data_IF_156335642055
#
_entry.id   IF_156335642055
#
_cell.length_a   1.000
_cell.length_b   1.000
_cell.length_c   1.000
_cell.angle_alpha   90.00
_cell.angle_beta   90.00
_cell.angle_gamma   90.00
#
_symmetry.space_group_name_H-M   'P 1'
#
loop_
_entity.id
_entity.type
_entity.pdbx_description
1 polymer ?
#
# COMPACT_ATOMS: atom_id res chain seq x y z
N UNK A 1 -5.03 13.02 -39.91
CA UNK A 1 -4.24 13.51 -39.36
C UNK A 1 -3.16 12.77 -38.14
N UNK A 2 -2.86 11.62 -38.01
CA UNK A 2 -2.06 10.86 -37.34
C UNK A 2 -0.82 11.05 -37.81
N UNK A 3 -0.63 10.93 -39.43
CA UNK A 3 0.67 11.35 -39.92
C UNK A 3 1.32 12.43 -39.81
N UNK A 4 0.74 13.55 -39.30
CA UNK A 4 1.24 15.32 -39.50
C UNK A 4 1.99 14.84 -38.18
N UNK A 5 1.06 13.96 -36.82
CA UNK A 5 1.98 14.38 -35.28
C UNK A 5 3.16 13.85 -35.73
N UNK A 6 3.24 12.62 -36.24
CA UNK A 6 4.53 11.85 -36.12
C UNK A 6 5.43 12.27 -37.10
N UNK A 7 4.79 13.45 -37.96
CA UNK A 7 6.30 14.01 -39.12
C UNK A 7 6.74 15.44 -37.70
N UNK A 8 5.61 16.30 -37.58
CA UNK A 8 5.88 16.84 -36.11
C UNK A 8 6.71 16.60 -35.31
N UNK A 9 6.79 15.41 -34.57
CA UNK A 9 7.57 14.52 -33.34
C UNK A 9 8.79 14.32 -33.90
N UNK A 10 9.01 13.59 -35.01
CA UNK A 10 10.48 13.05 -35.75
C UNK A 10 11.09 14.87 -35.99
N UNK A 11 10.59 15.41 -36.55
CA UNK A 11 11.18 17.03 -37.14
C UNK A 11 11.44 17.62 -35.87
N UNK A 12 10.61 17.60 -34.61
CA UNK A 12 11.15 18.08 -33.48
C UNK A 12 12.67 17.49 -32.26
N UNK A 13 12.24 16.44 -32.50
CA UNK A 13 13.06 15.86 -32.05
C UNK A 13 14.44 15.25 -32.65
N UNK A 14 14.96 15.86 -33.71
CA UNK A 14 16.21 16.14 -34.33
C UNK A 14 16.62 17.65 -34.45
N UNK A 15 16.10 18.21 -34.40
CA UNK A 15 15.73 19.64 -34.16
C UNK A 15 16.71 19.77 -32.89
N UNK A 16 16.21 19.19 -31.98
CA UNK A 16 17.05 19.69 -29.94
C UNK A 16 17.85 18.92 -30.15
N UNK A 17 18.58 17.71 -30.67
CA UNK A 17 19.66 17.04 -30.92
C UNK A 17 21.08 17.87 -31.30
N UNK A 18 20.09 18.42 -32.80
CA UNK A 18 21.49 19.44 -33.19
C UNK A 18 22.30 20.86 -32.78
N UNK A 19 20.72 21.63 -31.94
CA UNK A 19 21.25 22.75 -31.18
C UNK A 19 22.20 22.51 -29.85
N UNK A 20 22.18 21.50 -29.38
CA UNK A 20 22.86 21.17 -28.27
C UNK A 20 24.67 21.23 -28.09
N UNK A 21 25.01 20.93 -29.44
CA UNK A 21 26.47 20.73 -29.96
C UNK A 21 27.50 22.27 -30.29
N UNK A 22 26.16 23.27 -30.68
CA UNK A 22 27.36 24.37 -31.01
C UNK A 22 27.22 25.46 -29.88
N UNK A 23 27.47 25.30 -28.92
CA UNK A 23 27.09 26.45 -28.03
C UNK A 23 28.40 26.27 -26.73
N UNK A 24 29.19 25.79 -27.05
CA UNK A 24 30.86 25.88 -26.20
C UNK A 24 31.96 26.87 -26.74
N UNK A 25 31.40 28.43 -26.98
CA UNK A 25 32.44 28.89 -26.85
C UNK A 25 32.15 30.37 -26.51
N UNK A 26 32.76 30.77 -25.20
CA UNK A 26 33.69 32.41 -24.53
C UNK A 26 33.00 32.89 -23.81
N UNK A 27 33.15 32.41 -22.62
CA UNK A 27 32.77 33.46 -21.54
C UNK A 27 33.95 33.38 -20.56
N UNK A 28 34.96 34.50 -20.96
CA UNK A 28 36.24 33.86 -19.64
C UNK A 28 35.80 34.86 -18.11
N UNK A 29 36.30 34.36 -17.76
CA UNK A 29 37.08 35.08 -16.04
C UNK A 29 36.31 36.14 -15.58
N UNK A 30 35.76 36.22 -14.32
CA UNK A 30 35.91 36.77 -13.20
C UNK A 30 35.64 36.04 -12.11
N UNK A 31 36.67 36.05 -11.33
CA UNK A 31 37.43 35.43 -9.86
C UNK A 31 37.03 35.91 -9.21
N UNK A 32 35.67 35.49 -7.77
CA UNK A 32 35.71 35.82 -6.93
C UNK A 32 36.18 35.05 -5.78
N UNK A 33 37.20 35.22 -5.38
CA UNK A 33 37.75 33.85 -3.98
C UNK A 33 36.95 33.85 -3.54
N UNK A 34 36.06 32.76 -3.26
CA UNK A 34 35.10 32.43 -2.32
C UNK A 34 35.94 31.28 -1.29
N UNK A 35 36.09 31.56 -0.01
CA UNK A 35 36.82 30.73 1.02
C UNK A 35 36.44 29.57 0.88
N UNK A 36 36.99 28.22 1.01
CA UNK A 36 36.65 26.96 1.23
C UNK A 36 35.50 26.69 2.47
N UNK A 37 34.18 26.26 2.08
CA UNK A 37 33.13 25.76 3.32
C UNK A 37 33.90 24.50 3.57
N UNK A 38 34.44 24.67 5.07
CA UNK A 38 34.45 23.23 5.75
C UNK A 38 33.16 22.21 5.29
N UNK A 39 33.85 21.15 4.45
CA UNK A 39 33.01 20.17 4.53
C UNK A 39 32.46 19.70 5.80
N UNK A 40 31.14 19.62 6.30
CA UNK A 40 30.29 18.70 8.06
C UNK A 40 30.55 17.71 7.59
N UNK A 41 30.75 16.53 7.88
CA UNK A 41 30.60 15.35 7.98
C UNK A 41 29.55 14.46 7.79
N UNK A 42 28.40 15.52 8.08
CA UNK A 42 27.20 14.81 7.59
C UNK A 42 26.79 15.16 6.55
N UNK A 43 26.20 14.01 5.39
CA UNK A 43 25.74 14.19 4.38
C UNK A 43 24.36 15.05 3.90
N UNK A 44 24.25 15.65 3.09
CA UNK A 44 23.53 16.58 2.94
C UNK A 44 21.84 16.09 3.03
N UNK A 45 20.70 16.15 3.36
CA UNK A 45 19.65 15.81 3.24
C UNK A 45 19.03 16.11 2.14
N UNK A 46 18.82 17.63 2.03
CA UNK A 46 18.32 18.25 0.53
C UNK A 46 19.29 18.39 -0.27
N UNK A 47 19.13 18.29 -1.67
CA UNK A 47 20.12 19.18 -3.04
C UNK A 47 19.61 19.84 -3.55
N UNK A 48 19.71 21.10 -3.57
CA UNK A 48 18.47 21.67 -4.69
C UNK A 48 19.66 22.20 -6.13
N UNK A 49 18.93 22.43 -7.57
CA UNK A 49 19.75 22.93 -8.40
C UNK A 49 20.54 24.32 -8.08
N UNK A 50 20.16 25.00 -6.86
CA UNK A 50 20.38 26.13 -6.27
C UNK A 50 20.80 26.13 -4.85
N UNK A 51 22.32 25.48 -4.93
CA UNK A 51 23.24 24.99 -3.96
C UNK A 51 23.19 26.01 -2.59
N UNK A 52 22.67 27.26 -2.62
CA UNK A 52 21.86 28.56 -1.50
C UNK A 52 20.92 27.49 -0.83
N UNK A 53 19.91 26.68 -1.18
CA UNK A 53 19.36 25.61 -0.82
C UNK A 53 19.35 25.05 0.08
N UNK A 54 20.41 23.91 -0.65
CA UNK A 54 20.92 22.65 0.21
C UNK A 54 20.72 22.46 1.52
N UNK A 55 19.91 21.42 2.51
CA UNK A 55 19.85 21.39 3.41
C UNK A 55 21.04 20.29 4.11
N UNK A 56 21.86 20.70 5.17
CA UNK A 56 22.39 19.32 6.03
C UNK A 56 21.74 18.81 7.00
N UNK A 57 22.28 17.67 7.27
CA UNK A 57 21.27 17.34 8.43
C UNK A 57 21.68 17.98 9.87
N UNK A 58 20.62 18.27 10.47
CA UNK A 58 20.99 19.27 11.77
C UNK A 58 22.01 19.00 12.77
N UNK A 59 22.67 19.13 12.78
CA UNK A 59 23.89 18.41 13.99
C UNK A 59 22.86 18.73 15.18
N UNK A 60 22.30 17.82 16.52
CA UNK A 60 21.62 17.59 17.43
C UNK A 60 21.12 19.05 18.24
N UNK A 61 20.73 20.00 17.77
CA UNK A 61 20.42 21.19 18.22
C UNK A 61 19.01 21.29 17.95
N UNK A 62 18.04 21.01 19.08
CA UNK A 62 17.10 20.93 18.85
C UNK A 62 16.07 22.46 17.88
N UNK A 63 15.96 22.04 16.98
CA UNK A 63 15.31 23.13 15.76
C UNK A 63 14.17 23.18 16.40
N UNK A 64 13.83 24.37 16.73
CA UNK A 64 12.07 24.85 17.16
C UNK A 64 11.07 24.66 16.00
N UNK A 65 11.64 24.35 14.77
CA UNK A 65 10.34 24.37 13.28
C UNK A 65 10.25 23.07 13.16
N UNK A 66 8.71 22.56 13.22
CA UNK A 66 8.51 21.27 13.35
C UNK A 66 8.43 20.55 11.79
N UNK A 67 8.51 21.85 10.92
CA UNK A 67 8.49 21.77 9.20
C UNK A 67 9.27 22.39 8.47
N UNK A 68 10.33 21.52 7.99
CA UNK A 68 11.01 21.86 7.03
C UNK A 68 10.76 22.07 5.70
N UNK A 69 10.71 23.35 4.91
CA UNK A 69 10.39 24.09 3.75
C UNK A 69 10.73 23.77 2.95
N UNK A 70 10.15 22.60 1.81
CA UNK A 70 10.89 21.93 1.32
C UNK A 70 11.05 22.44 -0.84
N UNK A 71 10.95 23.83 -0.35
CA UNK A 71 10.72 24.90 -1.82
C UNK A 71 11.14 26.08 -1.30
N UNK A 72 11.27 26.59 -1.96
CA UNK A 72 12.26 28.07 -1.71
C UNK A 72 10.12 29.26 -2.12
N UNK A 73 10.76 29.63 -1.95
CA UNK A 73 9.51 30.92 -1.89
C UNK A 73 8.96 31.03 -3.16
N UNK A 74 10.31 30.90 -4.29
CA UNK A 74 9.59 30.89 -6.34
C UNK A 74 9.62 29.85 -6.62
N UNK A 75 9.36 28.86 -5.60
CA UNK A 75 9.04 27.59 -6.38
C UNK A 75 7.90 27.49 -7.37
N UNK A 76 7.02 28.41 -7.24
CA UNK A 76 5.57 28.42 -8.09
C UNK A 76 5.82 29.17 -9.23
N UNK A 77 6.63 30.07 -9.20
CA UNK A 77 7.27 31.15 -9.71
C UNK A 77 7.31 30.93 -11.57
N UNK A 78 7.21 31.09 -12.56
CA UNK A 78 7.55 30.99 -13.86
C UNK A 78 9.05 30.12 -14.45
N UNK A 79 9.62 31.87 -14.01
CA UNK A 79 11.47 31.54 -13.79
C UNK A 79 12.03 30.36 -13.48
N UNK A 80 11.22 29.63 -11.98
CA UNK A 80 11.72 27.94 -11.75
C UNK A 80 11.40 26.89 -12.60
N UNK A 81 11.00 26.97 -13.69
CA UNK A 81 11.07 25.96 -14.62
C UNK A 81 12.04 25.34 -14.54
N UNK A 82 12.23 23.96 -14.51
CA UNK A 82 13.51 22.68 -14.51
C UNK A 82 14.07 23.01 -13.56
N UNK A 83 13.62 23.80 -12.29
CA UNK A 83 14.27 23.49 -11.01
C UNK A 83 13.74 22.33 -10.25
N UNK A 84 14.94 21.62 -9.64
CA UNK A 84 14.91 20.87 -9.25
C UNK A 84 15.23 20.95 -7.22
N UNK A 85 14.82 19.74 -6.54
CA UNK A 85 15.52 19.47 -5.32
C UNK A 85 15.43 17.65 -5.23
N UNK A 86 16.41 16.91 -4.36
CA UNK A 86 16.53 16.18 -4.31
C UNK A 86 16.46 15.75 -2.73
N UNK A 87 15.84 14.87 -2.36
CA UNK A 87 16.25 14.28 -0.64
C UNK A 87 16.72 13.17 -1.26
N UNK A 88 17.52 13.11 -0.38
CA UNK A 88 18.93 12.02 -0.59
C UNK A 88 18.61 10.78 0.47
N UNK A 89 18.51 9.57 0.01
CA UNK A 89 18.40 8.28 0.94
C UNK A 89 19.42 8.80 2.06
N UNK A 90 19.27 8.75 3.79
CA UNK A 90 20.02 8.47 4.33
C UNK A 90 20.15 7.20 4.79
N UNK A 91 21.28 6.81 4.81
CA UNK A 91 22.21 5.63 4.88
C UNK A 91 22.86 5.64 6.43
N UNK A 92 21.86 5.73 7.59
CA UNK A 92 22.09 5.85 8.61
C UNK A 92 22.17 3.44 8.71
N UNK A 93 23.28 2.89 8.84
CA UNK A 93 23.64 1.83 9.16
C UNK A 93 22.46 1.44 10.73
N UNK A 94 22.27 2.16 11.61
CA UNK A 94 21.78 2.26 12.45
C UNK A 94 20.12 2.14 12.29
N UNK A 95 19.58 2.38 11.56
CA UNK A 95 17.78 2.96 11.37
C UNK A 95 17.44 1.32 9.92
N UNK A 96 18.25 0.42 9.74
CA UNK A 96 18.24 -0.85 8.98
C UNK A 96 17.77 -1.83 9.92
N UNK A 97 18.17 -1.68 11.18
CA UNK A 97 17.83 -2.34 12.01
C UNK A 97 16.32 -2.03 12.65
N UNK A 98 15.38 -2.32 11.51
CA UNK A 98 14.32 -2.28 11.98
C UNK A 98 13.99 -3.22 13.30
N UNK A 99 13.71 -3.41 13.94
CA UNK A 99 13.86 -4.08 15.57
C UNK A 99 12.60 -5.38 15.24
N UNK A 100 13.44 -6.14 14.75
CA UNK A 100 12.99 -7.23 14.16
C UNK A 100 13.41 -8.97 15.02
N UNK A 101 12.11 -9.16 15.52
CA UNK A 101 12.30 -9.95 16.87
C UNK A 101 12.07 -11.64 16.23
N UNK A 102 12.83 -12.25 16.82
CA UNK A 102 13.34 -13.40 16.34
C UNK A 102 12.15 -14.38 16.88
N UNK A 103 10.98 -15.38 15.15
CA UNK A 103 10.33 -15.89 16.19
C UNK A 103 9.99 -16.80 17.29
N UNK A 104 10.65 -17.85 17.17
CA UNK A 104 11.02 -18.38 18.53
C UNK A 104 10.98 -17.94 19.62
N UNK A 105 11.68 -16.88 20.28
CA UNK A 105 11.42 -16.10 20.89
C UNK A 105 10.74 -14.90 21.26
N UNK A 106 9.87 -14.70 20.14
CA UNK A 106 8.56 -13.89 20.40
C UNK A 106 7.63 -14.65 20.95
N UNK A 107 7.64 -15.88 20.28
CA UNK A 107 6.77 -16.93 20.84
C UNK A 107 6.24 -17.44 21.88
N UNK A 108 7.99 -17.77 22.63
CA UNK A 108 8.15 -18.00 23.82
C UNK A 108 7.89 -16.83 25.05
N UNK A 109 8.25 -15.66 24.33
CA UNK A 109 7.74 -14.62 25.36
C UNK A 109 6.60 -14.16 25.63
N UNK A 110 5.76 -14.35 24.81
CA UNK A 110 4.19 -13.96 24.75
C UNK A 110 3.68 -15.01 24.81
N UNK A 111 4.41 -16.45 25.53
CA UNK A 111 3.46 -17.79 25.42
C UNK A 111 2.39 -18.09 24.35
N UNK A 112 2.65 -17.95 23.61
CA UNK A 112 1.88 -18.47 22.19
C UNK A 112 2.10 -19.57 21.46
N UNK A 113 1.57 -20.47 21.15
CA UNK A 113 1.66 -21.90 20.97
C UNK A 113 1.26 -22.06 19.66
N UNK A 114 1.97 -20.94 18.22
CA UNK A 114 1.31 -21.63 17.18
C UNK A 114 1.09 -23.54 17.07
N UNK A 115 0.35 -23.24 15.93
CA UNK A 115 -0.15 -24.94 15.59
C UNK A 115 1.33 -24.93 14.13
N UNK A 116 1.82 -26.77 14.00
CA UNK A 116 2.80 -27.20 13.29
C UNK A 116 2.83 -26.58 11.89
N UNK A 117 1.51 -26.71 11.28
CA UNK A 117 1.14 -26.35 10.13
C UNK A 117 1.52 -25.09 9.72
N UNK A 118 1.12 -23.91 10.62
CA UNK A 118 1.43 -22.41 10.54
C UNK A 118 2.75 -21.98 10.18
N UNK A 119 3.62 -22.29 11.58
CA UNK A 119 4.89 -22.41 11.78
C UNK A 119 5.78 -22.99 10.43
N UNK A 120 5.00 -23.89 10.08
CA UNK A 120 5.67 -24.58 8.74
C UNK A 120 5.53 -23.83 7.30
N UNK A 121 4.33 -23.12 7.37
CA UNK A 121 3.66 -22.42 5.86
C UNK A 121 4.69 -20.61 6.42
N UNK A 122 4.95 -20.45 7.19
CA UNK A 122 5.83 -19.37 8.05
C UNK A 122 7.23 -19.36 7.13
N UNK A 123 7.91 -20.42 7.31
CA UNK A 123 9.25 -20.74 7.09
C UNK A 123 9.06 -20.62 5.69
N UNK A 124 8.47 -22.14 5.28
CA UNK A 124 8.66 -22.46 4.01
C UNK A 124 7.96 -21.58 2.72
N UNK A 125 6.43 -20.87 2.96
CA UNK A 125 5.87 -20.33 2.05
C UNK A 125 6.42 -18.38 2.18
N UNK A 126 6.52 -18.48 3.58
CA UNK A 126 6.75 -16.45 3.75
C UNK A 126 8.40 -16.79 3.49
N UNK A 127 8.87 -17.85 4.12
CA UNK A 127 10.42 -17.16 4.65
C UNK A 127 10.75 -16.19 5.79
N UNK A 128 9.84 -16.33 6.52
CA UNK A 128 9.17 -15.72 8.09
C UNK A 128 10.24 -16.38 8.94
N UNK A 129 11.71 -16.03 9.82
CA UNK A 129 11.77 -16.20 10.33
C UNK A 129 12.09 -14.96 11.87
N UNK A 130 11.66 -14.28 11.38
CA UNK A 130 11.41 -12.92 12.22
C UNK A 130 10.46 -12.23 12.34
N UNK A 131 10.07 -11.46 13.13
CA UNK A 131 8.38 -10.54 12.92
C UNK A 131 9.24 -8.99 13.14
N UNK A 132 8.49 -8.11 12.15
CA UNK A 132 8.49 -6.93 11.80
C UNK A 132 7.58 -6.38 13.52
N UNK A 133 8.77 -4.91 13.69
CA UNK A 133 7.65 -4.42 15.18
C UNK A 133 6.38 -4.45 14.97
N UNK A 134 5.77 -4.13 13.93
CA UNK A 134 4.44 -4.30 13.63
C UNK A 134 3.41 -5.73 13.83
N UNK A 135 4.07 -6.47 13.77
CA UNK A 135 3.63 -7.86 13.93
C UNK A 135 3.94 -8.19 15.39
N UNK A 136 4.97 -8.07 15.57
CA UNK A 136 5.59 -8.04 17.08
C UNK A 136 4.41 -7.34 18.12
N UNK A 137 3.97 -6.39 17.72
CA UNK A 137 3.17 -5.58 18.79
C UNK A 137 1.38 -5.88 18.67
N UNK A 138 1.06 -6.03 17.25
CA UNK A 138 -0.13 -5.80 16.89
C UNK A 138 -0.65 -7.51 16.93
N UNK A 139 0.28 -8.70 16.99
CA UNK A 139 -0.18 -10.09 16.87
C UNK A 139 -0.83 -10.15 18.13
N UNK A 140 -0.27 -9.59 19.20
CA UNK A 140 -0.34 -10.53 20.68
C UNK A 140 -1.99 -9.61 21.01
N UNK A 141 -2.49 -8.26 20.54
CA UNK A 141 -3.53 -7.83 20.88
C UNK A 141 -5.04 -8.34 19.96
N UNK A 142 -4.98 -8.67 19.06
CA UNK A 142 -5.40 -9.77 17.79
C UNK A 142 -5.72 -10.73 18.84
N UNK A 143 -4.42 -11.91 18.85
CA UNK A 143 -4.76 -12.87 19.49
C UNK A 143 -5.49 -13.24 20.84
N UNK A 144 -5.70 -12.32 21.55
CA UNK A 144 -6.31 -11.47 22.85
C UNK A 144 -7.53 -11.32 22.41
N UNK A 145 -8.10 -11.22 20.79
CA UNK A 145 -9.21 -10.61 20.68
C UNK A 145 -9.96 -9.42 20.84
N UNK A 146 -8.56 -8.47 21.19
CA UNK A 146 -8.83 -7.07 21.58
C UNK A 146 -9.25 -6.17 20.02
N UNK A 147 -10.39 -5.13 19.72
CA UNK A 147 -10.89 -4.78 18.78
C UNK A 147 -9.63 -3.74 18.20
N UNK A 148 -8.70 -3.67 17.27
CA UNK A 148 -7.26 -3.18 16.83
C UNK A 148 -7.36 -2.19 15.49
N UNK A 149 -6.59 -1.25 15.77
CA UNK A 149 -6.44 -0.43 14.71
C UNK A 149 -4.48 -0.82 14.56
N UNK A 150 -4.28 -0.65 13.22
CA UNK A 150 -3.12 -1.11 13.02
C UNK A 150 -2.76 -0.40 11.68
N UNK A 151 -2.04 1.04 12.06
CA UNK A 151 -1.15 1.89 11.15
C UNK A 151 0.06 2.07 10.98
N UNK A 152 0.52 1.93 9.68
CA UNK A 152 1.65 1.81 9.63
C UNK A 152 1.75 1.98 8.09
N UNK A 153 3.57 2.35 7.42
CA UNK A 153 3.53 2.32 5.67
C UNK A 153 3.07 0.92 5.53
N UNK A 154 3.12 1.26 4.22
CA UNK A 154 3.30 -0.27 3.13
C UNK A 154 4.50 -0.72 3.23
N UNK A 155 4.27 -2.13 3.09
CA UNK A 155 5.56 -3.26 3.03
C UNK A 155 6.22 -3.68 4.77
N UNK A 156 5.39 -2.58 5.41
CA UNK A 156 5.64 -3.19 6.85
C UNK A 156 5.02 -4.66 7.26
N UNK A 157 4.42 -5.18 6.87
CA UNK A 157 3.64 -6.65 7.34
C UNK A 157 2.15 -6.53 7.76
N UNK A 158 1.70 -5.42 7.75
CA UNK A 158 0.13 -5.52 7.94
C UNK A 158 -0.69 -6.98 7.94
N UNK A 159 -0.52 -7.10 6.52
CA UNK A 159 -1.60 -8.58 6.51
C UNK A 159 -1.23 -9.30 7.39
N UNK A 160 -0.06 -9.81 7.42
CA UNK A 160 0.30 -11.47 8.24
C UNK A 160 -0.02 -10.63 9.95
N UNK A 161 0.06 -9.39 10.20
CA UNK A 161 0.01 -9.26 11.62
C UNK A 161 -1.39 -9.20 12.03
N UNK A 162 -2.71 -9.16 11.06
CA UNK A 162 -3.87 -9.68 11.68
C UNK A 162 -4.65 -10.98 10.83
N UNK A 163 -3.81 -11.64 9.52
CA UNK A 163 -4.04 -12.75 9.47
C UNK A 163 -3.86 -14.36 10.22
N UNK A 164 -2.23 -14.09 10.81
CA UNK A 164 -1.84 -15.23 11.27
C UNK A 164 -2.61 -15.30 12.81
N UNK A 165 -2.79 -14.25 14.04
CA UNK A 165 -3.39 -14.60 14.85
C UNK A 165 -4.86 -15.08 14.70
N UNK A 166 -5.79 -14.81 13.97
CA UNK A 166 -6.95 -15.05 13.58
C UNK A 166 -7.02 -16.50 12.56
N UNK A 167 -6.02 -16.93 11.92
CA UNK A 167 -5.93 -18.08 11.31
C UNK A 167 -5.57 -19.44 12.61
N UNK A 168 -4.83 -18.89 13.47
CA UNK A 168 -4.31 -19.50 14.47
C UNK A 168 -6.07 -20.06 15.92
N UNK A 169 -6.55 -18.68 16.17
CA UNK A 169 -7.57 -18.68 16.85
C UNK A 169 -8.75 -19.10 15.99
N UNK A 170 -8.97 -19.20 14.25
CA UNK A 170 -9.90 -20.69 14.18
C UNK A 170 -9.87 -21.77 14.56
N UNK A 171 -8.50 -22.18 14.33
CA UNK A 171 -7.48 -23.28 14.36
C UNK A 171 -8.27 -24.47 15.51
N UNK A 172 -7.85 -23.14 17.16
CA UNK A 172 -8.05 -23.52 17.63
C UNK A 172 -9.38 -23.52 18.66
N UNK A 173 -10.43 -22.75 17.99
CA UNK A 173 -12.02 -22.89 17.82
C UNK A 173 -12.30 -24.53 17.76
N UNK A 174 -11.89 -24.63 16.14
CA UNK A 174 -11.72 -25.71 15.51
C UNK A 174 -11.91 -27.00 16.30
N UNK A 175 -10.27 -27.05 16.80
CA UNK A 175 -10.05 -28.32 18.06
C UNK A 175 -11.28 -28.54 19.70
N UNK A 176 -11.55 -27.39 19.67
CA UNK A 176 -12.60 -27.09 20.72
C UNK A 176 -14.00 -27.62 20.38
N UNK A 177 -14.64 -27.07 19.61
CA UNK A 177 -15.79 -27.84 19.11
C UNK A 177 -15.94 -28.56 17.90
N UNK A 178 -15.82 -29.72 17.74
CA UNK A 178 -15.87 -30.64 17.12
C UNK A 178 -17.61 -30.69 16.83
N UNK A 179 -18.41 -30.34 17.23
CA UNK A 179 -19.98 -30.42 16.96
C UNK A 179 -20.40 -29.46 16.09
N UNK A 180 -19.79 -28.29 16.26
CA UNK A 180 -20.53 -26.95 15.07
C UNK A 180 -20.87 -27.32 13.89
N UNK A 181 -22.10 -27.75 13.58
CA UNK A 181 -22.49 -27.63 11.99
C UNK A 181 -22.15 -26.73 11.55
N UNK A 182 -21.53 -26.56 10.48
CA UNK A 182 -21.12 -25.91 9.59
C UNK A 182 -22.32 -25.53 8.38
N UNK A 183 -22.72 -23.81 8.79
CA UNK A 183 -23.29 -23.64 7.61
C UNK A 183 -22.69 -23.18 6.54
N UNK A 184 -23.61 -23.11 5.13
CA UNK A 184 -22.41 -22.87 4.26
C UNK A 184 -22.82 -20.99 3.93
N UNK A 185 -21.18 -20.63 3.49
CA UNK A 185 -21.80 -19.37 3.43
C UNK A 185 -21.67 -18.54 4.12
N UNK A 186 -21.32 -18.86 5.25
CA UNK A 186 -21.06 -18.38 6.31
C UNK A 186 -19.69 -18.79 7.70
N UNK A 187 -18.63 -17.55 6.93
CA UNK A 187 -17.52 -17.65 7.30
C UNK A 187 -17.52 -17.08 8.55
N UNK A 188 -16.29 -17.92 9.33
CA UNK A 188 -15.75 -17.39 10.71
C UNK A 188 -14.91 -16.18 10.63
N UNK A 189 -13.97 -15.74 9.56
CA UNK A 189 -13.33 -14.33 9.43
C UNK A 189 -13.75 -13.71 7.60
N UNK A 190 -14.30 -12.47 8.01
CA UNK A 190 -14.47 -11.09 7.20
C UNK A 190 -13.24 -10.74 6.76
N UNK A 191 -12.75 -10.67 5.53
CA UNK A 191 -11.90 -9.60 5.20
C UNK A 191 -12.46 -8.75 4.25
N UNK A 192 -12.51 -7.54 4.60
CA UNK A 192 -13.35 -6.27 3.12
C UNK A 192 -12.11 -5.45 2.96
N UNK A 193 -11.63 -5.30 1.38
CA UNK A 193 -11.08 -4.23 1.47
C UNK A 193 -11.83 -3.36 -0.13
N UNK A 194 -11.16 -2.32 -0.26
CA UNK A 194 -11.91 -1.16 -1.31
C UNK A 194 -12.11 -1.97 -3.14
N UNK A 195 -10.50 -2.41 -3.14
CA UNK A 195 -9.94 -2.87 -4.26
C UNK A 195 -9.90 -3.90 -4.82
N UNK A 196 -10.33 -4.69 -5.90
CA UNK A 196 -10.17 -6.38 -5.90
C UNK A 196 -9.01 -6.25 -6.24
N UNK A 197 -8.07 -6.03 -6.69
CA UNK A 197 -6.37 -6.31 -6.48
C UNK A 197 -6.22 -6.72 -5.05
N UNK A 198 -6.28 -5.85 -4.32
CA UNK A 198 -5.90 -6.07 -2.91
C UNK A 198 -6.44 -7.02 -2.01
N UNK A 199 -7.77 -7.54 -2.89
CA UNK A 199 -8.71 -8.86 -2.31
C UNK A 199 -7.56 -9.80 -2.79
N UNK A 200 -7.39 -9.95 -4.17
CA UNK A 200 -6.49 -11.02 -4.55
C UNK A 200 -5.28 -11.12 -3.81
N UNK A 201 -4.67 -10.17 -3.58
CA UNK A 201 -3.48 -10.34 -2.93
C UNK A 201 -3.70 -11.11 -1.60
N UNK A 202 -4.09 -10.34 -0.54
CA UNK A 202 -5.33 -10.85 0.90
C UNK A 202 -4.86 -12.00 0.55
N UNK A 203 -6.08 -12.80 -0.75
CA UNK A 203 -6.63 -14.05 -1.28
C UNK A 203 -5.74 -15.11 -1.05
N UNK A 204 -4.53 -14.56 -1.89
CA UNK A 204 -3.08 -15.53 -2.17
C UNK A 204 -2.22 -15.72 -0.36
N UNK A 205 -2.56 -14.56 0.01
CA UNK A 205 -1.79 -14.44 1.28
C UNK A 205 -2.47 -15.43 2.26
N UNK A 206 -3.55 -15.64 2.41
CA UNK A 206 -4.75 -16.27 3.06
C UNK A 206 -4.36 -17.60 2.68
N UNK A 207 -4.84 -17.77 1.79
CA UNK A 207 -4.26 -19.41 0.90
C UNK A 207 -3.33 -19.94 1.23
N UNK A 208 -1.83 -19.23 1.02
CA UNK A 208 -0.93 -19.96 1.64
C UNK A 208 -0.08 -19.80 3.22
N UNK A 209 -0.84 -19.59 3.66
CA UNK A 209 -0.92 -19.63 5.37
C UNK A 209 -2.10 -20.66 5.52
N UNK A 210 -2.89 -20.84 5.05
CA UNK A 210 -3.84 -22.46 5.02
C UNK A 210 -3.73 -23.39 4.51
N UNK A 211 -2.27 -23.41 3.78
CA UNK A 211 -1.89 -25.16 3.45
C UNK A 211 -1.66 -25.62 4.71
N UNK A 212 -2.21 -26.69 3.83
CA UNK A 212 -2.66 -27.96 5.47
C UNK A 212 -3.02 -27.56 6.53
N UNK A 213 -3.25 -26.66 6.71
CA UNK A 213 -4.40 -26.49 7.82
C UNK A 213 -6.16 -26.90 7.97
N UNK A 214 -6.70 -27.59 6.50
CA UNK A 214 -8.03 -27.67 6.35
C UNK A 214 -8.96 -26.62 6.55
N UNK A 215 -8.12 -25.72 6.58
CA UNK A 215 -9.06 -24.43 6.63
C UNK A 215 -9.05 -23.89 5.36
N UNK A 216 -10.91 -23.06 4.89
CA UNK A 216 -11.19 -23.20 3.50
C UNK A 216 -11.25 -21.55 3.38
N UNK A 217 -10.08 -21.13 2.12
CA UNK A 217 -10.30 -19.74 2.00
C UNK A 217 -11.10 -19.32 0.39
N UNK A 218 -11.75 -18.30 0.45
CA UNK A 218 -12.23 -17.71 -0.26
C UNK A 218 -12.55 -16.55 -1.24
N UNK A 219 -11.87 -15.86 -2.11
CA UNK A 219 -12.38 -14.38 -2.81
C UNK A 219 -13.30 -14.31 -3.84
N UNK A 220 -13.82 -13.10 -2.97
CA UNK A 220 -15.10 -12.83 -3.85
C UNK A 220 -14.69 -11.15 -4.35
N UNK A 221 -14.78 -10.96 -6.12
CA UNK A 221 -14.10 -9.76 -6.50
C UNK A 221 -15.71 -9.20 -7.23
N UNK A 222 -15.98 -7.84 -6.77
CA UNK A 222 -16.86 -7.19 -7.47
C UNK A 222 -16.95 -7.49 -8.92
N UNK A 223 -17.49 -7.40 -9.77
CA UNK A 223 -18.06 -7.59 -11.15
C UNK A 223 -18.77 -9.43 -11.59
N UNK A 224 -18.40 -10.55 -10.57
CA UNK A 224 -18.92 -11.47 -10.08
C UNK A 224 -20.03 -11.72 -9.73
N UNK A 225 -20.55 -10.65 -9.16
CA UNK A 225 -21.58 -11.23 -7.70
C UNK A 225 -23.02 -10.94 -8.73
N UNK A 226 -23.16 -10.51 -10.02
CA UNK A 226 -24.15 -11.21 -10.35
C UNK A 226 -24.71 -12.66 -10.86
N UNK A 227 -23.29 -13.28 -11.36
CA UNK A 227 -23.46 -14.56 -11.58
C UNK A 227 -23.56 -15.36 -10.22
N UNK A 228 -23.22 -15.00 -8.96
CA UNK A 228 -23.34 -15.83 -8.01
C UNK A 228 -24.73 -15.63 -7.29
N UNK A 229 -25.68 -14.00 -7.65
CA UNK A 229 -26.76 -14.09 -6.89
C UNK A 229 -27.72 -14.81 -8.01
N UNK A 230 -27.42 -14.69 -9.51
CA UNK A 230 -28.64 -15.71 -10.77
C UNK A 230 -28.32 -17.19 -9.82
N UNK A 231 -26.86 -18.14 -9.51
CA UNK A 231 -26.94 -19.37 -9.41
C UNK A 231 -25.56 -19.43 -7.87
N UNK A 232 -26.35 -19.28 -6.84
CA UNK A 232 -26.09 -19.36 -5.81
C UNK A 232 -24.97 -20.58 -5.63
N UNK A 233 -24.17 -20.73 -5.07
CA UNK A 233 -23.03 -21.78 -4.48
C UNK A 233 -23.05 -21.76 -3.51
N UNK A 234 -23.45 -22.95 -3.04
CA UNK A 234 -23.44 -23.14 -1.17
C UNK A 234 -22.05 -23.76 -1.00
N UNK A 235 -21.33 -22.71 -0.04
CA UNK A 235 -19.63 -23.50 -0.03
C UNK A 235 -19.28 -22.78 1.12
N UNK A 236 -18.54 -24.33 1.97
CA UNK A 236 -17.64 -24.42 3.46
C UNK A 236 -16.88 -23.16 2.96
N UNK A 237 -16.87 -22.11 3.56
CA UNK A 237 -15.98 -21.16 3.46
C UNK A 237 -15.69 -21.05 5.33
N UNK A 238 -13.94 -21.04 5.62
CA UNK A 238 -13.83 -20.14 6.94
C UNK A 238 -12.89 -18.57 7.17
N UNK A 239 -12.62 -18.10 5.98
CA UNK A 239 -12.32 -17.19 5.94
C UNK A 239 -12.43 -16.61 4.74
N UNK A 240 -13.42 -15.33 4.27
CA UNK A 240 -13.81 -14.85 3.23
C UNK A 240 -13.06 -13.51 2.71
N UNK A 241 -12.34 -13.32 1.81
CA UNK A 241 -11.54 -12.23 1.32
C UNK A 241 -12.56 -11.49 0.33
N UNK A 242 -13.22 -9.87 0.48
CA UNK A 242 -14.16 -9.77 -0.34
C UNK A 242 -13.57 -8.00 -0.58
N UNK A 243 -14.41 -7.50 -1.79
CA UNK A 243 -14.92 -6.47 -1.70
C UNK A 243 -15.72 -5.74 -1.44
N UNK A 244 -15.93 -4.55 -0.86
CA UNK A 244 -17.15 -4.13 0.01
C UNK A 244 -18.07 -3.82 -0.71
N UNK A 245 -18.35 -3.11 -2.00
CA UNK A 245 -19.44 -3.59 -2.71
C UNK A 245 -19.87 -4.84 -3.39
N UNK A 246 -19.59 -6.00 -2.98
CA UNK A 246 -19.46 -7.55 -3.18
C UNK A 246 -20.56 -7.86 -2.24
N UNK A 247 -19.45 -7.59 -1.23
CA UNK A 247 -19.98 -8.36 0.52
C UNK A 247 -21.46 -7.45 0.79
N UNK A 248 -21.71 -6.25 0.64
CA UNK A 248 -22.48 -5.43 0.49
C UNK A 248 -23.96 -6.15 -0.04
N UNK A 249 -24.19 -6.53 -1.45
CA UNK A 249 -25.04 -7.45 -2.26
C UNK A 249 -25.25 -9.03 -1.79
N UNK A 250 -24.30 -9.60 -1.30
CA UNK A 250 -24.49 -10.71 -1.28
C UNK A 250 -24.88 -10.76 0.09
N UNK A 251 -24.66 -10.24 0.89
CA UNK A 251 -25.58 -9.85 2.38
C UNK A 251 -27.03 -9.34 2.03
N UNK A 252 -27.15 -8.67 1.62
CA UNK A 252 -28.34 -7.88 1.06
C UNK A 252 -29.21 -8.95 0.76
N UNK A 253 -28.89 -9.87 -0.54
CA UNK A 253 -29.50 -10.98 -1.16
C UNK A 253 -29.29 -12.16 -0.25
N UNK A 254 -29.13 -12.42 1.11
CA UNK A 254 -28.83 -13.42 2.12
C UNK A 254 -27.83 -14.61 1.52
N UNK A 255 -27.12 -14.53 0.78
CA UNK A 255 -26.61 -15.67 0.06
C UNK A 255 -25.26 -15.93 1.14
N UNK A 256 -24.42 -14.83 1.33
CA UNK A 256 -23.76 -14.88 2.34
C UNK A 256 -24.08 -14.50 3.94
N UNK A 257 -24.08 -15.26 4.96
CA UNK A 257 -24.83 -14.72 6.45
C UNK A 257 -23.19 -14.49 7.35
N UNK A 258 -23.31 -13.41 8.25
CA UNK A 258 -22.67 -12.74 8.97
C UNK A 258 -22.57 -13.32 10.42
N UNK A 259 -23.44 -13.80 10.57
CA UNK A 259 -23.94 -14.20 12.35
C UNK A 259 -22.47 -15.28 13.09
N UNK A 260 -21.92 -15.98 12.44
CA UNK A 260 -20.76 -16.46 12.75
C UNK A 260 -19.61 -15.70 12.50
N UNK A 261 -19.49 -14.66 11.94
CA UNK A 261 -18.39 -13.94 11.59
C UNK A 261 -17.45 -14.11 13.07
N UNK A 262 -16.49 -14.17 13.63
CA UNK A 262 -15.77 -13.91 14.88
C UNK A 262 -14.74 -12.91 14.63
N UNK A 263 -14.24 -12.53 13.64
CA UNK A 263 -13.25 -11.66 13.00
C UNK A 263 -13.61 -10.95 11.78
N UNK A 264 -13.47 -9.58 11.48
CA UNK A 264 -13.75 -8.73 10.69
C UNK A 264 -12.80 -7.98 10.11
N UNK A 265 -12.52 -7.74 9.64
CA UNK A 265 -10.89 -6.68 9.39
C UNK A 265 -11.36 -5.93 8.20
N UNK A 266 -11.06 -4.95 8.10
CA UNK A 266 -11.34 -3.78 7.11
C UNK A 266 -9.55 -3.88 6.73
N UNK A 267 -9.31 -3.98 5.61
CA UNK A 267 -7.84 -3.30 4.62
C UNK A 267 -8.42 -2.27 4.17
N UNK A 268 -7.11 -1.44 4.04
CA UNK A 268 -7.28 0.29 3.32
C UNK A 268 -7.91 0.98 4.11
N UNK A 269 -8.27 0.93 5.85
CA UNK A 269 -9.72 1.42 6.29
C UNK A 269 -9.26 2.57 6.27
N UNK A 270 -8.36 3.45 5.91
CA UNK A 270 -8.74 5.05 5.58
C UNK A 270 -9.45 5.05 4.10
N UNK A 271 -9.47 3.95 3.15
CA UNK A 271 -9.78 4.09 1.88
C UNK A 271 -11.41 3.93 2.40
N UNK A 272 -11.72 2.93 2.94
CA UNK A 272 -12.96 2.21 3.03
C UNK A 272 -13.77 3.69 4.40
N UNK A 273 -13.31 3.85 4.66
CA UNK A 273 -13.78 5.40 5.50
C UNK A 273 -13.97 6.48 4.73
N UNK A 274 -13.45 6.41 3.22
CA UNK A 274 -13.72 7.89 2.54
C UNK A 274 -15.12 7.85 2.35
N UNK A 275 -15.77 9.30 2.28
CA UNK A 275 -16.92 9.58 1.91
C UNK A 275 -17.36 8.33 0.89
N UNK A 276 -16.83 7.72 0.06
CA UNK A 276 -17.24 7.24 -1.14
C UNK A 276 -17.98 5.80 -0.60
N UNK A 277 -17.39 5.44 0.41
CA UNK A 277 -18.10 3.77 0.87
C UNK A 277 -18.61 4.24 2.29
N UNK A 278 -18.55 4.99 3.25
CA UNK A 278 -18.80 5.28 4.73
C UNK A 278 -20.29 4.92 4.69
N UNK A 279 -21.38 5.24 3.99
CA UNK A 279 -23.18 4.88 4.44
C UNK A 279 -22.96 3.45 3.80
N UNK A 280 -22.60 2.98 2.91
CA UNK A 280 -22.56 1.05 2.84
C UNK A 280 -21.88 0.57 3.79
N UNK A 281 -20.46 0.59 3.85
CA UNK A 281 -19.95 0.43 4.75
C UNK A 281 -20.50 0.40 6.89
N UNK A 282 -21.36 1.16 7.10
CA UNK A 282 -21.57 1.92 8.21
C UNK A 282 -23.15 0.84 8.32
N UNK A 283 -23.81 0.78 7.32
CA UNK A 283 -24.93 -0.21 7.45
C UNK A 283 -24.65 -1.86 7.28
N UNK A 284 -23.43 -1.79 6.89
CA UNK A 284 -23.05 -3.35 6.82
C UNK A 284 -22.44 -3.54 8.25
N UNK A 285 -21.72 -2.91 8.71
CA UNK A 285 -21.43 -2.77 10.02
C UNK A 285 -22.11 -3.39 11.37
N UNK A 286 -23.56 -2.78 11.18
CA UNK A 286 -24.33 -2.68 12.22
C UNK A 286 -24.95 -4.42 12.18
N UNK A 287 -24.60 -4.93 11.10
CA UNK A 287 -25.19 -6.52 10.86
C UNK A 287 -24.56 -7.43 11.85
N UNK A 288 -23.19 -6.68 12.50
CA UNK A 288 -22.11 -7.35 13.24
C UNK A 288 -22.94 -7.18 14.74
N UNK A 289 -22.36 -8.30 15.64
CA UNK A 289 -22.46 -8.48 17.13
C UNK A 289 -21.25 -7.93 17.46
N UNK A 290 -20.81 -6.60 17.44
CA UNK A 290 -19.02 -6.22 18.27
C UNK A 290 -18.92 -6.86 20.00
N UNK A 291 -18.19 -7.11 20.01
CA UNK A 291 -17.64 -7.44 21.65
C UNK A 291 -18.10 -5.93 22.20
N UNK A 292 -18.76 -5.77 23.46
CA UNK A 292 -19.13 -4.57 23.78
C UNK A 292 -18.07 -4.77 25.62
N UNK A 293 -17.54 -6.40 25.96
CA UNK A 293 -16.66 -5.99 26.99
C UNK A 293 -15.73 -7.46 26.55
N UNK A 294 -14.76 -7.03 26.75
CA UNK A 294 -13.54 -8.19 26.17
C UNK A 294 -13.82 -9.30 26.86
N UNK A 295 -13.51 -9.63 28.45
CA UNK A 295 -13.42 -10.32 29.48
C UNK A 295 -14.02 -11.32 30.33
N UNK A 296 -15.56 -11.31 30.25
CA UNK A 296 -16.28 -12.15 30.77
C UNK A 296 -17.29 -13.22 30.65
N UNK A 297 -17.05 -13.46 29.26
CA UNK A 297 -17.91 -14.88 28.30
C UNK A 297 -16.91 -15.53 28.11
N UNK A 298 -16.67 -16.85 28.25
CA UNK A 298 -16.55 -18.29 27.47
C UNK A 298 -17.43 -18.43 26.59
N UNK A 299 -18.31 -17.78 26.46
CA UNK A 299 -19.56 -18.28 25.20
C UNK A 299 -19.86 -16.34 24.46
N UNK A 300 -19.45 -15.88 24.58
CA UNK A 300 -19.14 -14.31 23.92
C UNK A 300 -19.12 -14.63 22.51
N UNK A 301 -20.14 -14.67 22.24
CA UNK A 301 -20.17 -14.82 20.59
C UNK A 301 -19.85 -13.01 19.63
N UNK A 302 -19.59 -12.23 20.29
CA UNK A 302 -19.15 -11.22 19.31
C UNK A 302 -18.29 -11.18 18.35
N UNK A 303 -18.33 -10.03 17.47
CA UNK A 303 -17.53 -9.96 16.40
C UNK A 303 -16.13 -9.39 17.10
N UNK A 304 -14.66 -10.03 16.74
CA UNK A 304 -13.74 -8.76 17.07
C UNK A 304 -13.48 -7.87 15.54
N UNK A 305 -13.11 -6.65 16.05
CA UNK A 305 -12.98 -5.67 14.62
C UNK A 305 -11.61 -4.67 14.42
N UNK A 306 -10.67 -5.31 13.37
CA UNK A 306 -9.78 -4.91 12.99
C UNK A 306 -9.83 -3.88 12.11
N UNK A 307 -8.58 -3.20 12.10
CA UNK A 307 -8.47 -2.05 10.82
C UNK A 307 -7.17 -2.05 10.54
N UNK A 308 -6.97 -2.19 9.70
CA UNK A 308 -5.26 -1.78 8.97
C UNK A 308 -5.34 -0.77 7.89
N UNK A 309 -4.33 -0.10 8.12
CA UNK A 309 -4.57 1.48 7.18
C UNK A 309 -3.37 1.57 6.49
N UNK A 310 -2.96 2.58 5.61
CA UNK A 310 -1.33 3.50 5.88
C UNK A 310 -1.24 4.65 5.95
N UNK A 311 -2.41 4.94 6.57
CA UNK A 311 -2.44 6.37 6.91
C UNK A 311 -3.72 6.42 8.80
N UNK A 312 -3.16 7.26 9.25
CA UNK A 312 -4.13 7.53 10.50
C UNK A 312 -5.60 7.75 10.12
N UNK A 313 -6.85 7.20 9.83
CA UNK A 313 -7.88 7.47 9.53
C UNK A 313 -8.00 8.76 10.51
N UNK A 314 -8.96 10.32 10.50
CA UNK A 314 -9.17 11.04 10.93
C UNK A 314 -10.31 11.40 11.45
N UNK A 315 -11.33 10.43 10.71
CA UNK A 315 -12.44 10.67 10.99
C UNK A 315 -13.64 9.70 12.07
N UNK A 316 -12.69 8.42 12.04
CA UNK A 316 -13.36 7.02 13.14
C UNK A 316 -13.99 7.14 13.99
N UNK A 317 -14.02 7.91 14.84
CA UNK A 317 -15.36 8.24 16.13
C UNK A 317 -16.12 8.64 15.69
N UNK A 318 -16.08 9.52 14.99
CA UNK A 318 -17.77 9.83 13.80
C UNK A 318 -18.31 8.99 13.25
N UNK A 319 -17.65 8.18 12.36
CA UNK A 319 -18.39 7.44 11.35
C UNK A 319 -18.70 5.87 12.01
N UNK A 320 -17.71 5.91 13.54
CA UNK A 320 -17.90 4.22 13.55
C UNK A 320 -18.78 4.38 14.99
N UNK A 321 -18.67 5.29 16.03
CA UNK A 321 -19.59 5.66 16.99
C UNK A 321 -20.90 5.50 17.41
N UNK A 322 -21.53 4.75 16.30
CA UNK A 322 -23.01 3.98 16.00
C UNK A 322 -22.73 3.00 16.09
N UNK A 323 -21.74 2.46 16.08
CA UNK A 323 -21.33 1.03 15.41
C UNK A 323 -20.75 0.36 16.79
N UNK A 324 -19.76 0.85 17.49
CA UNK A 324 -19.04 0.09 18.29
C UNK A 324 -18.07 1.52 18.95
N UNK A 325 -18.16 1.24 20.11
CA UNK A 325 -16.87 2.14 21.00
C UNK A 325 -15.52 2.42 20.92
N UNK A 326 -15.50 3.27 20.23
CA UNK A 326 -14.11 3.64 19.39
C UNK A 326 -12.89 3.85 20.76
N UNK A 327 -13.00 4.14 21.79
CA UNK A 327 -12.53 4.05 22.64
C UNK A 327 -11.45 2.75 23.21
N UNK A 328 -12.18 1.33 22.66
CA UNK A 328 -11.91 -0.29 23.03
C UNK A 328 -11.23 -0.28 22.11
N UNK A 329 -11.03 -0.15 21.06
CA UNK A 329 -9.74 0.02 20.02
C UNK A 329 -8.45 0.05 20.27
N UNK A 330 -8.18 -0.79 20.82
CA UNK A 330 -6.16 -0.55 21.03
C UNK A 330 -5.35 -0.28 19.64
N UNK A 331 -4.99 0.53 19.45
CA UNK A 331 -3.48 0.94 18.48
C UNK A 331 -2.40 0.64 18.26
N UNK A 332 -1.93 0.30 17.42
CA UNK A 332 -0.67 -0.58 17.36
C UNK A 332 -0.45 0.56 16.21
N UNK A 333 0.69 1.56 16.32
CA UNK A 333 0.85 2.58 15.25
C UNK A 333 2.90 2.71 14.97
N UNK A 334 3.00 2.39 13.66
CA UNK A 334 4.56 2.49 13.61
C UNK A 334 5.07 4.27 13.91
N UNK A 335 6.25 4.03 14.17
CA UNK A 335 6.70 4.88 14.36
C UNK A 335 7.15 5.87 13.04
N UNK A 336 7.33 5.31 11.87
CA UNK A 336 7.61 5.57 10.62
C UNK A 336 6.16 6.26 10.25
N UNK A 337 5.08 6.14 10.38
CA UNK A 337 3.67 6.65 9.99
C UNK A 337 4.03 7.93 9.68
N UNK A 338 3.67 8.33 8.28
CA UNK A 338 3.45 9.75 7.45
C UNK A 338 5.02 10.41 7.38
N UNK A 339 5.65 9.59 7.01
CA UNK A 339 7.71 9.82 7.31
C UNK A 339 7.76 9.35 5.82
N UNK A 340 8.36 9.97 5.27
CA UNK A 340 9.76 9.53 4.22
C UNK A 340 10.35 8.95 4.36
N UNK A 341 10.14 7.76 3.78
CA UNK A 341 11.25 6.51 3.74
C UNK A 341 12.45 6.94 4.00
N UNK A 342 13.69 6.80 4.51
CA UNK A 342 14.70 6.96 4.84
C UNK A 342 15.78 6.59 3.46
N UNK A 343 15.55 5.31 3.14
CA UNK A 343 16.04 4.65 2.49
C UNK A 343 15.50 4.99 0.49
N UNK A 344 14.67 6.04 0.49
CA UNK A 344 14.29 6.19 -0.55
C UNK A 344 14.47 7.60 -1.13
N UNK A 345 15.60 7.77 -2.36
CA UNK A 345 15.69 8.84 -2.62
C UNK A 345 14.53 9.40 -3.58
N UNK A 346 14.09 10.71 -3.23
CA UNK A 346 12.57 11.44 -4.34
C UNK A 346 13.66 12.51 -4.80
N UNK A 347 12.94 12.57 -5.84
CA UNK A 347 13.34 14.03 -6.68
C UNK A 347 12.31 14.69 -7.16
N UNK A 348 12.10 15.96 -6.77
CA UNK A 348 11.00 16.56 -7.73
C UNK A 348 11.58 17.54 -8.66
N UNK A 349 10.61 18.10 -9.46
CA UNK A 349 11.31 18.81 -10.53
C UNK A 349 10.15 19.64 -11.16
N UNK A 350 10.51 20.67 -11.09
CA UNK A 350 9.61 21.32 -11.80
C UNK A 350 9.19 21.88 -13.43
N UNK A 351 8.77 21.38 -13.88
CA UNK A 351 8.00 21.61 -15.55
C UNK A 351 7.38 22.32 -15.98
N UNK A 352 6.99 22.98 -16.72
CA UNK A 352 5.87 23.26 -17.66
C UNK A 352 5.07 22.08 -18.17
N UNK A 353 3.78 22.34 -18.50
CA UNK A 353 2.95 21.65 -19.73
C UNK A 353 3.57 21.12 -20.15
N UNK A 354 3.52 22.11 -21.47
CA UNK A 354 4.44 21.41 -22.94
C UNK A 354 5.40 20.65 -22.73
N UNK A 355 6.42 20.84 -21.85
CA UNK A 355 7.61 20.29 -21.43
C UNK A 355 7.65 19.25 -20.71
N UNK A 356 6.40 18.42 -19.99
CA UNK A 356 6.37 17.57 -19.86
C UNK A 356 6.44 16.17 -20.24
N UNK A 357 6.12 16.05 -21.53
CA UNK A 357 6.29 14.71 -22.06
C UNK A 357 7.53 14.36 -22.68
N UNK A 358 8.15 15.41 -23.25
CA UNK A 358 9.71 15.43 -23.43
C UNK A 358 10.45 14.81 -22.66
N UNK A 359 10.47 15.33 -21.06
CA UNK A 359 10.94 15.19 -19.83
C UNK A 359 11.08 13.90 -19.44
N UNK A 360 9.74 13.32 -19.54
CA UNK A 360 8.97 11.41 -19.17
C UNK A 360 9.96 10.80 -19.81
N UNK A 361 10.05 11.10 -21.80
CA UNK A 361 10.64 10.41 -21.94
C UNK A 361 11.70 10.03 -22.02
N UNK A 362 12.68 11.65 -21.45
CA UNK A 362 14.23 11.10 -21.48
C UNK A 362 14.51 10.47 -19.71
N UNK A 363 13.52 10.79 -18.84
CA UNK A 363 13.41 9.77 -17.88
C UNK A 363 13.23 7.92 -18.07
N UNK A 364 12.52 8.00 -18.51
CA UNK A 364 12.16 6.59 -18.86
C UNK A 364 13.08 6.03 -19.60
N UNK A 365 13.69 6.48 -20.62
CA UNK A 365 14.99 6.51 -21.45
C UNK A 365 16.29 6.06 -20.68
N UNK A 366 16.37 6.52 -19.57
CA UNK A 366 17.48 6.55 -19.06
C UNK A 366 17.49 5.76 -18.06
N UNK A 367 16.39 5.66 -17.59
CA UNK A 367 16.11 4.05 -16.25
C UNK A 367 16.19 2.62 -17.08
N UNK A 368 15.44 2.50 -18.13
CA UNK A 368 15.49 1.27 -18.96
C UNK A 368 16.70 0.77 -19.71
N UNK A 369 17.37 2.04 -19.96
CA UNK A 369 18.71 1.73 -20.29
C UNK A 369 19.98 1.16 -18.68
N UNK A 370 19.05 1.03 -18.06
CA UNK A 370 19.68 0.65 -16.31
C UNK A 370 19.07 -0.63 -16.15
N UNK A 371 17.91 -1.17 -17.01
CA UNK A 371 17.21 -2.26 -16.71
C UNK A 371 16.31 -2.36 -15.60
N UNK A 372 16.00 -0.89 -15.47
CA UNK A 372 15.28 -0.59 -14.32
C UNK A 372 13.52 -0.04 -14.54
N UNK A 373 12.36 -0.99 -14.15
CA UNK A 373 11.08 -1.19 -14.51
C UNK A 373 11.02 0.26 -13.53
N UNK A 374 9.44 0.88 -14.85
CA UNK A 374 9.03 2.60 -14.43
C UNK A 374 7.63 2.13 -14.05
N UNK A 375 7.02 2.69 -13.20
CA UNK A 375 6.03 2.95 -12.82
C UNK A 375 5.50 4.22 -13.10
N UNK A 376 4.28 5.00 -13.96
CA UNK A 376 4.03 6.25 -13.40
C UNK A 376 2.60 6.47 -13.20
N UNK A 377 2.39 7.37 -12.17
CA UNK A 377 1.09 7.94 -11.94
C UNK A 377 0.55 8.64 -12.42
N UNK A 378 -0.84 8.71 -12.87
CA UNK A 378 -1.59 10.05 -12.99
C UNK A 378 -2.62 9.88 -12.64
N UNK A 379 -3.03 11.16 -12.60
CA UNK A 379 -4.31 11.74 -12.29
C UNK A 379 -5.28 11.41 -12.68
N UNK A 380 -5.45 10.77 -13.84
CA UNK A 380 -6.85 10.57 -14.90
C UNK A 380 -6.50 9.41 -15.68
N UNK A 381 -7.49 8.93 -16.28
CA UNK A 381 -6.88 7.43 -16.76
C UNK A 381 -6.99 8.02 -18.38
N UNK A 382 -7.44 8.85 -18.53
CA UNK A 382 -6.72 9.44 -20.28
C UNK A 382 -5.67 9.76 -19.98
N UNK A 383 -5.02 10.53 -18.83
CA UNK A 383 -3.59 10.64 -18.98
C UNK A 383 -2.75 9.48 -19.06
N UNK A 384 -3.15 8.59 -18.31
CA UNK A 384 -2.74 6.97 -18.14
C UNK A 384 -2.39 6.37 -19.71
N UNK A 385 -3.29 6.66 -20.15
CA UNK A 385 -3.99 6.20 -21.57
C UNK A 385 -2.71 7.19 -22.62
N UNK A 386 -3.12 8.47 -22.40
CA UNK A 386 -2.13 8.99 -23.21
C UNK A 386 -0.70 8.77 -23.19
N UNK A 387 -0.08 8.56 -21.85
CA UNK A 387 1.19 8.30 -21.91
C UNK A 387 1.57 6.94 -22.25
N UNK A 388 0.58 5.83 -21.87
CA UNK A 388 1.09 4.67 -22.57
C UNK A 388 1.23 4.68 -24.11
N UNK A 389 0.35 5.54 -25.07
CA UNK A 389 0.11 5.77 -26.39
C UNK A 389 1.77 5.96 -27.01
N UNK A 390 2.04 7.46 -26.18
CA UNK A 390 3.53 8.13 -26.61
C UNK A 390 4.12 7.57 -26.22
N UNK A 391 4.66 6.94 -25.30
CA UNK A 391 5.56 5.98 -25.03
C UNK A 391 5.65 4.95 -25.97
N UNK A 392 4.88 4.70 -26.33
CA UNK A 392 4.88 3.30 -27.50
C UNK A 392 5.34 3.68 -28.92
N UNK A 393 4.70 5.15 -29.22
CA UNK A 393 5.05 5.64 -29.86
C UNK A 393 6.49 5.87 -30.27
N UNK A 394 6.99 6.09 -29.15
CA UNK A 394 8.70 6.64 -28.70
C UNK A 394 9.47 5.18 -28.73
N UNK A 395 8.76 4.02 -28.92
CA UNK A 395 9.81 2.63 -28.85
C UNK A 395 10.15 2.25 -28.01
N UNK A 396 9.04 2.59 -26.33
CA UNK A 396 9.35 1.78 -25.15
C UNK A 396 8.37 1.38 -24.64
N UNK A 397 8.15 -0.16 -24.37
CA UNK A 397 7.00 -1.22 -24.47
C UNK A 397 6.72 -0.52 -23.65
N UNK A 398 5.26 0.21 -23.21
CA UNK A 398 4.68 0.63 -22.33
C UNK A 398 3.35 0.12 -22.48
N UNK A 399 2.63 -0.56 -20.71
CA UNK A 399 1.70 -0.55 -20.95
C UNK A 399 0.68 0.19 -19.77
N UNK A 400 -0.73 0.19 -19.82
CA UNK A 400 -1.39 1.05 -19.33
C UNK A 400 -2.53 0.22 -18.26
N UNK A 401 -2.45 1.08 -17.22
CA UNK A 401 -3.59 0.14 -16.09
C UNK A 401 -4.48 1.52 -15.29
N UNK A 402 -5.49 1.43 -15.66
CA UNK A 402 -6.78 2.34 -14.98
C UNK A 402 -8.03 1.90 -14.98
N UNK A 403 -8.54 2.66 -13.83
CA UNK A 403 -9.90 2.55 -13.39
C UNK A 403 -11.06 2.24 -14.35
N UNK A 404 -10.91 2.66 -15.32
CA UNK A 404 -12.41 2.38 -16.53
C UNK A 404 -11.98 1.54 -17.40
N UNK A 405 -10.88 0.36 -17.30
CA UNK A 405 -10.59 -0.77 -17.96
C UNK A 405 -11.65 -2.06 -17.14
N UNK A 406 -11.84 -2.69 -18.08
CA UNK A 406 -12.56 -4.25 -17.72
C UNK A 406 -11.31 -4.98 -17.31
N UNK A 407 -12.03 -5.60 -15.96
CA UNK A 407 -11.24 -6.40 -15.11
C UNK A 407 -10.38 -7.25 -15.60
N UNK A 408 -10.76 -8.05 -16.52
CA UNK A 408 -9.68 -9.17 -17.42
C UNK A 408 -8.63 -8.60 -18.02
N UNK A 409 -9.13 -7.60 -18.64
CA UNK A 409 -7.89 -6.94 -19.77
C UNK A 409 -6.89 -6.52 -18.08
N UNK A 410 -7.22 -6.10 -16.76
CA UNK A 410 -6.10 -4.76 -15.79
C UNK A 410 -5.25 -6.36 -15.51
N UNK A 411 -5.92 -7.38 -15.16
CA UNK A 411 -5.24 -8.36 -14.49
C UNK A 411 -4.21 -8.82 -15.20
N UNK A 412 -4.34 -8.81 -16.39
CA UNK A 412 -3.29 -9.49 -17.67
C UNK A 412 -2.35 -8.54 -17.69
N UNK A 413 -2.59 -7.09 -18.09
CA UNK A 413 -1.86 -6.13 -17.89
C UNK A 413 -0.24 -6.19 -17.28
N UNK A 414 -1.32 -6.12 -15.62
CA UNK A 414 -0.21 -6.14 -14.68
C UNK A 414 0.75 -7.71 -14.84
N UNK A 415 0.63 -8.64 -14.67
CA UNK A 415 0.99 -9.69 -14.78
C UNK A 415 2.11 -9.70 -15.60
N UNK A 416 1.44 -9.19 -17.01
CA UNK A 416 2.74 -8.97 -18.14
C UNK A 416 4.15 -7.83 -18.02
N UNK A 417 3.51 -6.76 -16.82
CA UNK A 417 4.16 -5.77 -16.65
C UNK A 417 5.74 -6.42 -15.35
N UNK A 418 4.54 -7.25 -14.14
CA UNK A 418 5.76 -7.94 -13.39
C UNK A 418 6.22 -9.22 -13.81
N UNK A 419 6.23 -9.69 -15.15
CA UNK A 419 6.98 -10.59 -15.54
C UNK A 419 8.09 -9.90 -16.70
N UNK A 420 7.91 -8.49 -16.45
CA UNK A 420 9.18 -8.17 -17.60
C UNK A 420 8.74 -7.95 -18.72
N UNK A 421 7.72 -8.21 -19.46
CA UNK A 421 7.11 -7.95 -20.73
C UNK A 421 7.41 -6.64 -20.88
N UNK A 422 6.93 -5.67 -20.24
CA UNK A 422 6.79 -4.43 -20.30
C UNK A 422 7.91 -4.02 -19.42
N UNK A 423 8.60 -2.49 -19.93
CA UNK A 423 9.49 -1.79 -18.98
C UNK A 423 8.57 -0.99 -18.59
N UNK A 424 7.30 -0.51 -18.59
CA UNK A 424 6.95 0.89 -18.02
C UNK A 424 5.45 0.31 -17.76
N UNK A 425 4.54 0.73 -16.45
CA UNK A 425 2.97 0.92 -16.64
C UNK A 425 3.07 2.13 -16.31
N UNK A 426 1.93 2.21 -16.52
CA UNK A 426 1.26 3.95 -16.73
C UNK A 426 -0.44 3.85 -16.04
#
# INVERSE_FOLDING_TARGET
>A
MLQNVTNILQRTIIRSYGATVAAKREHRRRSSKRKPQKESKGGTLINCKRSEFNLSAPEKTGSKFGTIPLASKGWLHYKSNKDYFTINATTSDNDQQTHRMDLTEFLKNNQIKLQSELLDNLKNEFKITAFTQIQAEGFPKIYQSHHTLIAAETGCGKTLTYLLPIVQQILERRQRSREETRKFNSPLALIITPGRELATQIGNVAERLCINTGLKVTTILGGNTKQLIVNPEFIDVDILVVTMGAISKLINTGIYRVGHVRHLVLDEADTLLDDGFTYLLVRLLEKFPFHRNQMQDEHNFGTQFVLASATMPTNIEEQLQRVIDVKTIQEVVSPNLHKLMPHVEQKFIRMAKASRPENMLCLAQAEIKQNRPIIIFSNKSATSDYVSIFLNQAGINCVNLNGDMLMKIRLGRFEKFQSGEFDVLS
#
